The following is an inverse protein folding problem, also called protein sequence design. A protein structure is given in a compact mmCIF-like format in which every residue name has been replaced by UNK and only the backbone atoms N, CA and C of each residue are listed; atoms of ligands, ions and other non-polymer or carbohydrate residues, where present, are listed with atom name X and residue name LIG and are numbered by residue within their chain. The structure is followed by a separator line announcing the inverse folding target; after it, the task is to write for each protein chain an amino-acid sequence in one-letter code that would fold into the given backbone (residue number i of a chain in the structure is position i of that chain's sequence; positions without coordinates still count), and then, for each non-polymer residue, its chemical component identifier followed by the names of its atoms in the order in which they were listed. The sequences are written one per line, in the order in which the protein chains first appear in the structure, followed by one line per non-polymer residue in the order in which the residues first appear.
data_IF_469440413829
#
_entry.id   IF_469440413829
#
_cell.length_a   1.000
_cell.length_b   1.000
_cell.length_c   1.000
_cell.angle_alpha   90.00
_cell.angle_beta   90.00
_cell.angle_gamma   90.00
#
_symmetry.space_group_name_H-M   'P 1'
#
loop_
_entity.id
_entity.type
_entity.pdbx_description
1 polymer ?
#
# COMPACT_ATOMS: atom_id res chain seq x y z
N UNK A 1 66.18 9.99 -11.74
CA UNK A 1 64.97 8.83 -11.19
C UNK A 1 64.14 8.99 -9.96
N UNK A 2 64.90 9.86 -8.82
CA UNK A 2 64.18 9.92 -7.18
C UNK A 2 62.91 10.95 -7.42
N UNK A 3 63.09 11.63 -7.80
CA UNK A 3 62.54 13.21 -8.27
C UNK A 3 61.09 12.86 -9.03
N UNK A 4 61.34 11.87 -10.27
CA UNK A 4 59.87 11.09 -10.63
C UNK A 4 59.66 10.36 -10.15
N UNK A 5 59.94 9.62 -9.43
CA UNK A 5 59.26 8.60 -8.39
C UNK A 5 58.17 9.34 -7.26
N UNK A 6 58.99 10.19 -6.99
CA UNK A 6 58.35 11.35 -5.74
C UNK A 6 57.01 12.28 -6.49
N UNK A 7 57.12 13.00 -7.73
CA UNK A 7 56.17 13.38 -7.82
C UNK A 7 55.08 12.24 -8.39
N UNK A 8 55.07 11.28 -9.07
CA UNK A 8 53.95 9.99 -9.34
C UNK A 8 53.26 9.80 -7.90
N UNK A 9 53.72 9.93 -6.45
CA UNK A 9 53.38 9.09 -5.58
C UNK A 9 52.71 10.53 -5.07
N UNK A 10 53.40 11.86 -5.14
CA UNK A 10 52.06 13.07 -4.97
C UNK A 10 51.16 13.06 -5.83
N UNK A 11 51.29 12.89 -7.24
CA UNK A 11 49.93 12.74 -7.90
C UNK A 11 49.18 11.69 -7.54
N UNK A 12 49.52 10.06 -7.04
CA UNK A 12 48.89 9.02 -6.81
C UNK A 12 47.84 9.65 -5.29
N UNK A 13 48.69 10.44 -4.44
CA UNK A 13 48.01 10.71 -3.24
C UNK A 13 47.16 11.68 -3.35
N UNK A 14 47.32 12.82 -4.52
CA UNK A 14 46.02 13.46 -4.81
C UNK A 14 44.82 13.14 -5.53
N UNK A 15 45.15 11.81 -6.61
CA UNK A 15 44.35 11.12 -6.55
C UNK A 15 43.05 10.49 -5.89
N UNK A 16 44.05 9.42 -5.02
CA UNK A 16 43.01 9.12 -3.94
C UNK A 16 42.73 10.20 -3.07
N UNK A 17 43.13 11.23 -2.94
CA UNK A 17 42.36 12.02 -1.75
C UNK A 17 40.96 12.29 -2.96
N UNK A 18 40.93 12.95 -3.80
CA UNK A 18 39.66 13.31 -4.65
C UNK A 18 38.97 12.55 -5.20
N UNK A 19 39.08 11.36 -5.14
CA UNK A 19 38.67 9.62 -5.34
C UNK A 19 37.65 9.47 -3.55
N UNK A 20 38.17 9.64 -2.62
CA UNK A 20 38.04 9.47 -1.14
C UNK A 20 36.88 10.48 -0.61
N UNK A 21 36.79 11.23 -1.54
CA UNK A 21 35.36 12.77 -1.03
C UNK A 21 33.64 11.85 -1.57
N UNK A 22 33.74 10.34 -0.75
CA UNK A 22 32.40 9.90 -0.50
C UNK A 22 31.78 11.43 -0.27
N UNK A 23 30.56 12.13 -1.26
CA UNK A 23 29.97 13.13 -1.14
C UNK A 23 29.10 12.50 0.57
N UNK A 24 29.85 13.27 1.36
CA UNK A 24 28.85 12.99 2.68
C UNK A 24 27.28 13.77 2.00
N UNK A 25 26.41 13.10 2.54
CA UNK A 25 24.70 13.16 2.92
C UNK A 25 24.61 13.79 4.75
N UNK A 26 24.47 14.96 4.71
CA UNK A 26 24.16 15.36 6.51
C UNK A 26 22.19 15.19 6.29
N UNK A 27 22.64 14.38 7.16
CA UNK A 27 21.35 13.80 7.72
C UNK A 27 20.67 14.09 8.81
N UNK A 28 19.40 15.49 8.93
CA UNK A 28 19.13 15.88 9.28
C UNK A 28 17.63 14.69 10.64
N UNK A 29 18.69 14.65 12.10
CA UNK A 29 17.68 13.94 12.96
C UNK A 29 16.00 14.47 12.98
N UNK A 30 15.61 12.91 12.76
CA UNK A 30 13.84 13.18 12.81
C UNK A 30 13.14 14.17 13.87
N UNK A 31 12.34 14.97 13.15
CA UNK A 31 11.61 16.03 14.01
C UNK A 31 10.56 14.90 13.89
N UNK A 32 9.77 14.57 15.43
CA UNK A 32 8.69 13.80 15.44
C UNK A 32 7.55 14.82 15.18
N UNK A 33 6.88 14.57 14.01
CA UNK A 33 5.69 15.34 13.59
C UNK A 33 4.74 14.29 13.23
N UNK A 34 3.08 15.51 13.08
CA UNK A 34 2.03 14.85 12.98
C UNK A 34 1.27 15.15 11.86
N UNK A 35 0.28 14.45 11.59
CA UNK A 35 -0.40 14.68 10.28
C UNK A 35 -1.90 14.07 10.49
N UNK A 36 -2.71 14.58 8.89
CA UNK A 36 -4.46 13.66 9.16
C UNK A 36 -3.86 12.91 8.59
N UNK A 37 -4.03 11.06 8.36
CA UNK A 37 -4.76 10.54 7.26
C UNK A 37 -6.06 9.57 7.60
N UNK A 38 -6.20 8.66 6.57
CA UNK A 38 -7.15 7.92 7.28
C UNK A 38 -7.01 6.36 7.78
N UNK A 39 -7.85 5.50 8.00
CA UNK A 39 -8.07 4.41 8.09
C UNK A 39 -8.41 3.73 6.47
N UNK A 40 -7.78 2.35 6.86
CA UNK A 40 -8.45 1.25 5.53
C UNK A 40 -9.69 0.60 5.76
N UNK A 41 -10.30 -0.03 5.17
CA UNK A 41 -11.94 -0.12 5.47
C UNK A 41 -11.11 -2.01 5.99
N UNK A 42 -11.99 -2.46 7.03
CA UNK A 42 -12.06 -3.83 7.39
C UNK A 42 -13.77 -3.76 7.18
N UNK A 43 -14.12 -4.69 5.89
CA UNK A 43 -15.30 -5.59 5.82
C UNK A 43 -15.68 -6.93 6.73
N UNK A 44 -16.45 -7.21 7.20
CA UNK A 44 -16.61 -8.10 8.69
C UNK A 44 -17.84 -9.09 8.35
N UNK A 45 -18.53 -10.28 8.45
CA UNK A 45 -19.34 -10.84 8.20
C UNK A 45 -19.11 -12.10 9.05
N UNK A 46 -19.80 -12.94 9.07
CA UNK A 46 -20.36 -14.33 9.30
C UNK A 46 -19.99 -15.37 8.86
N UNK A 47 -19.02 -16.80 8.86
CA UNK A 47 -18.78 -17.61 8.05
C UNK A 47 -20.10 -17.84 7.73
N UNK A 48 -20.88 -18.34 8.09
CA UNK A 48 -22.07 -18.93 7.57
C UNK A 48 -23.77 -17.98 6.72
N UNK A 49 -22.97 -16.61 6.55
CA UNK A 49 -24.14 -15.45 6.21
C UNK A 49 -25.46 -15.38 7.62
N UNK A 50 -25.56 -15.61 8.76
CA UNK A 50 -26.48 -15.81 8.91
C UNK A 50 -26.18 -14.22 10.24
N UNK A 51 -26.83 -12.87 10.18
CA UNK A 51 -26.31 -11.81 11.32
C UNK A 51 -25.81 -12.16 12.17
N UNK A 52 -24.94 -11.79 12.51
CA UNK A 52 -24.27 -11.67 13.65
C UNK A 52 -24.08 -9.99 14.75
N UNK A 53 -23.67 -10.14 15.67
CA UNK A 53 -23.00 -9.10 16.70
C UNK A 53 -21.31 -9.15 16.64
N UNK A 54 -21.30 -7.65 16.32
CA UNK A 54 -19.50 -7.46 16.75
C UNK A 54 -19.33 -6.01 17.28
N UNK A 55 -18.51 -5.73 18.44
CA UNK A 55 -17.98 -4.95 18.96
C UNK A 55 -16.75 -4.05 18.69
N UNK A 56 -16.67 -3.04 18.15
CA UNK A 56 -15.01 -2.51 17.71
C UNK A 56 -15.11 -1.75 18.67
N UNK A 57 -13.62 -1.40 18.60
CA UNK A 57 -13.13 -0.40 19.42
C UNK A 57 -11.35 0.51 18.53
N UNK A 58 -11.66 1.63 18.16
CA UNK A 58 -10.33 1.70 16.79
C UNK A 58 -10.62 3.21 17.32
N UNK A 59 -9.28 4.10 16.92
CA UNK A 59 -9.22 5.56 17.42
C UNK A 59 -9.76 6.13 16.20
N UNK A 60 -9.98 6.74 16.18
CA UNK A 60 -10.47 8.30 14.98
C UNK A 60 -9.87 9.90 15.92
N UNK A 61 -10.08 10.44 14.69
CA UNK A 61 -9.91 12.01 15.23
C UNK A 61 -10.60 12.78 15.63
N UNK A 62 -10.59 12.95 16.88
CA UNK A 62 -11.91 13.70 17.70
C UNK A 62 -11.55 15.23 17.24
N UNK A 63 -13.34 16.32 17.85
CA UNK A 63 -13.03 16.82 17.64
C UNK A 63 -12.55 18.33 18.24
N UNK A 64 -11.92 17.46 18.89
CA UNK A 64 -10.11 18.37 19.80
C UNK A 64 -9.18 18.24 19.08
N UNK A 65 -9.22 17.85 17.66
CA UNK A 65 -7.75 17.44 17.04
C UNK A 65 -7.04 16.35 17.29
N UNK A 66 -6.96 15.90 18.95
CA UNK A 66 -6.73 14.56 18.73
C UNK A 66 -7.12 13.63 18.41
N UNK A 67 -6.71 12.00 19.12
CA UNK A 67 -7.30 10.69 19.14
C UNK A 67 -8.18 10.87 19.76
N UNK A 68 -9.31 10.00 19.77
CA UNK A 68 -10.20 9.27 20.34
C UNK A 68 -10.91 8.10 20.17
N UNK A 69 -10.84 6.90 20.87
CA UNK A 69 -11.61 5.68 20.54
C UNK A 69 -12.78 6.00 20.85
N UNK A 70 -13.49 5.42 19.44
CA UNK A 70 -14.81 5.10 19.04
C UNK A 70 -15.27 3.84 19.38
N UNK A 71 -16.14 3.52 19.87
CA UNK A 71 -16.72 2.40 20.25
C UNK A 71 -18.01 2.03 19.88
N UNK A 72 -18.36 1.07 18.88
CA UNK A 72 -19.66 0.62 18.05
C UNK A 72 -20.11 -0.85 18.39
N UNK A 73 -21.00 -0.79 18.66
CA UNK A 73 -21.68 -2.07 18.22
C UNK A 73 -22.56 -2.18 17.48
N UNK A 74 -22.20 -3.25 15.95
CA UNK A 74 -22.75 -3.06 14.60
C UNK A 74 -23.47 -5.20 14.31
N UNK A 75 -24.34 -4.81 13.34
CA UNK A 75 -24.41 -6.07 12.71
C UNK A 75 -23.71 -6.30 11.67
N UNK A 76 -23.53 -7.80 11.77
CA UNK A 76 -23.21 -8.06 10.20
C UNK A 76 -24.08 -8.27 8.99
N UNK A 77 -23.54 -8.31 7.71
CA UNK A 77 -22.40 -7.36 7.46
C UNK A 77 -22.13 -6.23 7.54
N UNK A 78 -20.75 -5.50 8.20
CA UNK A 78 -20.65 -4.08 8.10
C UNK A 78 -18.94 -3.51 7.86
N UNK A 79 -19.10 -2.34 7.76
CA UNK A 79 -18.07 -1.83 7.19
C UNK A 79 -17.10 -1.06 8.54
N UNK A 80 -15.63 -1.01 9.09
CA UNK A 80 -15.24 0.07 9.87
C UNK A 80 -14.12 0.66 8.88
N UNK A 81 -13.70 1.56 9.52
CA UNK A 81 -12.71 2.75 8.84
C UNK A 81 -13.15 3.73 7.65
N UNK A 82 -12.00 3.86 7.12
CA UNK A 82 -11.90 5.29 6.45
C UNK A 82 -12.35 6.38 7.20
N UNK A 83 -12.13 6.67 8.08
CA UNK A 83 -12.39 7.64 9.18
C UNK A 83 -10.96 8.76 8.79
N UNK A 84 -10.78 9.58 9.28
CA UNK A 84 -9.40 10.44 9.93
C UNK A 84 -8.33 10.07 11.11
N UNK A 85 -7.78 9.96 10.77
CA UNK A 85 -6.59 9.95 12.44
C UNK A 85 -5.49 10.39 12.33
N UNK A 86 -5.15 10.86 13.35
CA UNK A 86 -3.94 12.30 13.65
C UNK A 86 -3.00 10.48 13.94
N UNK A 87 -1.48 10.81 13.05
CA UNK A 87 -0.48 9.71 12.90
C UNK A 87 0.34 10.65 13.31
N UNK A 88 1.34 9.62 14.25
CA UNK A 88 2.57 10.34 14.40
C UNK A 88 3.50 9.50 13.43
N UNK A 89 4.90 10.26 12.77
CA UNK A 89 6.17 10.07 12.12
C UNK A 89 7.29 10.92 12.05
N UNK A 90 8.35 10.48 11.73
CA UNK A 90 9.94 10.90 11.70
C UNK A 90 9.93 11.36 10.31
N UNK A 91 10.26 12.47 10.28
CA UNK A 91 10.78 13.11 8.40
C UNK A 91 12.20 13.04 8.86
N UNK A 92 12.92 12.28 7.72
CA UNK A 92 14.41 12.14 7.82
C UNK A 92 14.29 12.92 6.42
N UNK A 93 15.56 14.06 6.30
CA UNK A 93 16.05 14.46 5.13
C UNK A 93 17.07 14.48 5.16
N UNK A 94 17.74 13.83 4.08
CA UNK A 94 18.68 13.84 3.33
C UNK A 94 19.30 15.26 2.40
N UNK A 95 20.29 15.74 2.93
CA UNK A 95 21.15 17.06 2.23
C UNK A 95 22.44 17.11 1.81
N UNK A 96 22.65 17.48 0.74
CA UNK A 96 23.81 17.60 0.31
C UNK A 96 23.82 19.18 0.04
N UNK A 97 25.24 19.60 -0.20
CA UNK A 97 25.63 21.09 0.14
C UNK A 97 24.34 21.83 0.63
N UNK A 98 23.55 21.88 1.02
CA UNK A 98 22.57 22.40 1.83
C UNK A 98 20.91 22.38 1.04
N UNK A 99 21.44 21.62 -0.16
CA UNK A 99 19.74 21.26 -0.85
C UNK A 99 19.25 19.66 -0.63
N UNK A 100 18.45 19.86 -0.52
CA UNK A 100 17.48 18.35 0.04
C UNK A 100 17.98 17.34 -1.18
N UNK A 101 18.18 16.36 -0.66
CA UNK A 101 18.28 15.38 -1.93
C UNK A 101 17.06 14.12 -1.56
N UNK A 102 16.66 14.12 -0.30
CA UNK A 102 15.98 13.16 -0.63
C UNK A 102 15.21 13.38 0.67
N UNK A 103 13.73 13.34 1.21
CA UNK A 103 13.25 13.11 2.13
C UNK A 103 12.28 11.93 2.25
N UNK A 104 12.28 11.11 3.61
CA UNK A 104 11.32 9.75 3.81
C UNK A 104 11.01 10.20 5.04
N UNK A 105 9.35 9.69 5.19
CA UNK A 105 8.82 9.98 6.38
C UNK A 105 8.54 8.53 6.67
N UNK A 106 8.48 8.60 8.31
CA UNK A 106 8.34 6.96 8.91
C UNK A 106 7.23 7.09 9.76
N UNK A 107 6.08 6.27 9.33
CA UNK A 107 5.43 6.01 10.24
C UNK A 107 5.74 5.65 12.03
N UNK A 108 5.06 6.32 12.79
CA UNK A 108 5.23 5.48 14.36
C UNK A 108 3.81 5.10 14.16
N UNK A 109 3.76 3.58 14.42
CA UNK A 109 2.49 3.09 14.60
C UNK A 109 3.16 2.53 16.03
N UNK A 110 0.77 2.89 16.52
CA UNK A 110 0.84 3.24 17.90
C UNK A 110 -0.49 2.05 18.21
N UNK A 111 -0.50 1.11 18.95
CA UNK A 111 -1.10 0.34 18.98
C UNK A 111 -2.12 0.29 20.83
N UNK A 112 -1.77 1.72 21.29
CA UNK A 112 -2.45 1.86 22.69
C UNK A 112 -3.63 2.43 22.70
N UNK A 113 -4.57 2.45 23.82
CA UNK A 113 -5.91 3.43 23.33
C UNK A 113 -5.57 4.90 23.21
N UNK A 114 -6.14 5.68 21.95
CA UNK A 114 -5.53 6.77 21.32
C UNK A 114 -4.70 6.84 20.62
N UNK A 115 -4.03 5.60 20.18
CA UNK A 115 -2.94 5.36 19.46
C UNK A 115 -3.95 5.50 18.07
N UNK A 116 -2.80 5.68 16.81
CA UNK A 116 -3.70 5.66 15.66
C UNK A 116 -3.65 4.47 14.74
N UNK A 117 -3.41 3.59 15.06
CA UNK A 117 -3.26 1.74 14.62
C UNK A 117 -4.00 1.31 15.69
N UNK A 118 -4.85 1.78 16.75
CA UNK A 118 -5.43 1.00 17.78
C UNK A 118 -6.84 0.31 17.20
N UNK A 119 -6.81 -0.88 17.35
CA UNK A 119 -7.93 -1.51 17.00
C UNK A 119 -8.25 -2.69 17.73
N UNK A 120 -9.63 -3.20 18.29
CA UNK A 120 -10.19 -4.24 18.66
C UNK A 120 -11.37 -4.72 18.09
N UNK A 121 -11.24 -6.05 17.38
CA UNK A 121 -12.70 -6.68 16.96
C UNK A 121 -13.18 -7.45 17.81
N UNK A 122 -13.91 -7.85 18.78
CA UNK A 122 -15.04 -8.49 19.37
C UNK A 122 -16.22 -9.32 18.71
N UNK A 123 -15.81 -10.61 18.85
CA UNK A 123 -16.96 -11.59 18.60
C UNK A 123 -18.51 -11.42 19.48
N UNK A 124 -19.44 -11.16 19.35
CA UNK A 124 -20.29 -11.16 20.30
C UNK A 124 -21.47 -12.14 19.50
N UNK A 125 -21.18 -12.98 18.76
CA UNK A 125 -21.95 -13.75 18.33
C UNK A 125 -21.41 -15.23 18.91
N UNK A 126 -22.56 -16.35 18.19
CA UNK A 126 -22.24 -17.77 18.27
C UNK A 126 -21.57 -18.32 17.50
N UNK A 127 -21.32 -17.61 15.84
CA UNK A 127 -20.80 -17.96 15.24
C UNK A 127 -19.72 -17.03 14.69
N UNK A 128 -18.44 -17.94 13.70
CA UNK A 128 -16.94 -17.75 13.50
C UNK A 128 -17.69 -16.08 12.54
N UNK A 129 -17.13 -14.76 12.96
CA UNK A 129 -16.68 -13.95 11.97
C UNK A 129 -15.41 -14.22 11.26
N UNK A 130 -15.58 -13.72 10.30
CA UNK A 130 -14.74 -13.69 9.02
C UNK A 130 -14.33 -11.78 8.90
N UNK A 131 -13.13 -11.62 8.57
CA UNK A 131 -12.90 -9.79 8.56
C UNK A 131 -11.74 -9.88 7.44
N UNK A 132 -12.12 -8.54 6.22
CA UNK A 132 -10.89 -8.72 5.28
C UNK A 132 -10.35 -6.73 5.30
N UNK A 133 -9.36 -6.85 5.29
CA UNK A 133 -8.49 -5.60 4.81
C UNK A 133 -8.48 -4.82 3.80
N UNK A 134 -9.21 -3.53 3.36
CA UNK A 134 -8.81 -3.08 2.23
C UNK A 134 -8.42 -1.39 2.28
N UNK A 135 -7.54 -1.58 1.19
CA UNK A 135 -6.73 -0.37 1.44
C UNK A 135 -7.80 0.83 1.08
N UNK A 136 -7.52 1.45 1.55
CA UNK A 136 -8.38 3.04 1.02
C UNK A 136 -7.13 4.23 0.40
N UNK A 137 -5.99 3.21 -0.03
CA UNK A 137 -5.83 4.04 -1.14
C UNK A 137 -6.04 5.19 -2.28
N UNK A 138 -5.92 6.32 -2.82
CA UNK A 138 -6.31 6.74 -4.06
C UNK A 138 -6.05 5.93 -5.34
N UNK A 139 -6.54 5.87 -6.53
CA UNK A 139 -5.74 5.71 -7.45
C UNK A 139 -4.71 7.41 -7.83
N UNK A 140 -3.79 6.70 -8.39
CA UNK A 140 -2.58 7.54 -8.44
C UNK A 140 -1.69 7.83 -9.91
N UNK A 141 -1.83 8.56 -10.55
CA UNK A 141 -2.04 8.63 -12.25
C UNK A 141 -0.24 8.87 -12.41
N UNK A 142 0.13 8.43 -13.44
CA UNK A 142 1.55 8.92 -14.23
C UNK A 142 1.25 10.35 -14.72
N UNK A 143 2.34 11.20 -14.55
CA UNK A 143 2.31 12.45 -15.64
C UNK A 143 2.36 11.54 -16.93
N UNK A 144 1.89 12.47 -17.78
CA UNK A 144 1.85 12.00 -19.48
C UNK A 144 2.81 11.75 -19.87
N UNK A 145 4.38 12.86 -19.70
CA UNK A 145 5.39 13.37 -19.62
C UNK A 145 6.25 11.87 -20.08
N UNK A 146 5.82 11.42 -18.45
CA UNK A 146 6.85 10.32 -17.87
C UNK A 146 6.67 9.32 -18.94
N UNK A 147 5.33 8.37 -19.83
CA UNK A 147 4.78 7.75 -20.18
C UNK A 147 5.86 7.28 -21.43
N UNK A 148 6.42 8.18 -21.78
CA UNK A 148 7.36 8.60 -22.92
C UNK A 148 8.42 7.66 -22.65
N UNK A 149 9.10 7.55 -21.50
CA UNK A 149 10.08 6.81 -20.81
C UNK A 149 10.14 5.09 -20.96
N UNK A 150 9.13 4.76 -21.09
CA UNK A 150 8.69 3.46 -21.09
C UNK A 150 9.35 2.61 -22.17
N UNK A 151 10.34 1.88 -22.36
CA UNK A 151 10.45 1.05 -23.16
C UNK A 151 9.19 0.15 -24.34
N UNK A 152 9.53 1.10 -25.56
CA UNK A 152 8.81 0.47 -26.78
C UNK A 152 6.90 0.16 -26.48
N UNK A 153 6.57 1.68 -26.14
CA UNK A 153 5.16 1.55 -25.95
C UNK A 153 4.11 1.44 -26.74
N UNK A 154 3.47 0.27 -26.58
CA UNK A 154 3.36 -0.13 -28.08
C UNK A 154 1.90 0.93 -28.29
N UNK A 155 1.00 0.89 -27.52
CA UNK A 155 -0.47 1.72 -27.61
C UNK A 155 -0.61 3.07 -27.05
N UNK A 156 0.71 3.85 -27.01
CA UNK A 156 0.64 4.80 -26.11
C UNK A 156 -0.15 6.20 -26.71
N UNK A 157 -0.27 5.96 -28.11
CA UNK A 157 -0.92 7.04 -28.59
C UNK A 157 -2.71 6.93 -28.93
N UNK A 158 -3.06 5.66 -28.90
CA UNK A 158 -4.64 5.23 -28.43
C UNK A 158 -5.16 5.18 -27.39
N UNK A 159 -4.40 5.90 -25.79
CA UNK A 159 -5.07 6.08 -24.68
C UNK A 159 -5.23 7.22 -24.52
N UNK A 160 -6.19 7.31 -23.47
CA UNK A 160 -5.83 8.55 -22.46
C UNK A 160 -4.79 8.36 -21.47
N UNK A 161 -3.73 9.46 -21.88
CA UNK A 161 -2.70 9.48 -20.80
C UNK A 161 -2.97 9.95 -19.33
N UNK A 162 -3.71 10.60 -19.58
CA UNK A 162 -3.88 11.53 -18.03
C UNK A 162 -4.69 10.36 -17.61
N UNK A 163 -5.10 8.95 -17.73
CA UNK A 163 -5.88 7.86 -16.63
C UNK A 163 -4.97 6.60 -16.74
N UNK A 164 -3.63 6.83 -17.00
CA UNK A 164 -2.60 5.86 -16.77
C UNK A 164 -2.15 5.80 -14.92
N UNK A 165 -2.54 4.36 -14.43
CA UNK A 165 -2.40 4.22 -13.22
C UNK A 165 -0.91 4.12 -12.69
N UNK A 166 -0.42 4.65 -11.73
CA UNK A 166 0.57 4.77 -11.41
C UNK A 166 0.82 3.80 -10.02
N UNK A 167 0.03 4.22 -8.85
CA UNK A 167 -0.40 3.57 -7.77
C UNK A 167 -1.91 3.43 -7.44
N UNK A 168 -2.53 2.56 -6.45
CA UNK A 168 -4.05 1.99 -6.69
C UNK A 168 -4.09 1.53 -5.14
N UNK A 169 -5.17 1.37 -4.74
CA UNK A 169 -5.44 0.66 -3.73
C UNK A 169 -5.17 -0.65 -3.54
N UNK A 170 -4.82 -1.80 -2.64
CA UNK A 170 -4.79 -2.36 -2.26
C UNK A 170 -5.64 -3.52 -1.76
N UNK A 171 -6.34 -4.43 -1.73
CA UNK A 171 -5.43 -5.32 -2.83
C UNK A 171 -6.67 -4.77 -4.32
N UNK A 172 -5.74 -5.74 -5.12
CA UNK A 172 -6.65 -6.05 -6.58
C UNK A 172 -7.10 -7.09 -6.86
N UNK A 173 -7.95 -7.28 -7.46
CA UNK A 173 -8.59 -8.62 -8.13
C UNK A 173 -7.79 -8.67 -9.12
N UNK A 174 -8.30 -10.35 -9.90
CA UNK A 174 -7.97 -10.97 -11.32
C UNK A 174 -8.83 -10.40 -12.12
N UNK A 175 -9.59 -9.45 -11.97
CA UNK A 175 -9.70 -8.55 -13.34
C UNK A 175 -9.31 -7.19 -13.40
N UNK A 176 -8.07 -6.74 -12.57
CA UNK A 176 -7.40 -5.63 -12.31
C UNK A 176 -7.92 -4.65 -11.41
N UNK A 177 -8.98 -4.80 -10.65
CA UNK A 177 -10.04 -3.79 -10.11
C UNK A 177 -9.38 -3.87 -8.83
N UNK A 178 -9.29 -2.74 -8.07
CA UNK A 178 -8.72 -2.61 -6.87
C UNK A 178 -10.49 -3.08 -6.26
N UNK A 179 -9.98 -4.10 -5.00
CA UNK A 179 -11.56 -4.13 -4.27
C UNK A 179 -12.19 -3.29 -3.49
N UNK A 180 -11.64 -2.31 -3.07
CA UNK A 180 -12.36 -1.11 -2.60
C UNK A 180 -13.08 -0.38 -3.68
N UNK A 181 -12.90 -0.30 -5.20
CA UNK A 181 -14.17 0.01 -6.01
C UNK A 181 -14.93 -1.00 -6.36
N UNK A 182 -14.55 -2.68 -5.83
CA UNK A 182 -16.08 -3.01 -6.32
C UNK A 182 -16.93 -3.06 -4.45
N UNK A 183 -15.94 -2.82 -3.53
CA UNK A 183 -16.83 -2.46 -2.50
C UNK A 183 -17.30 -1.39 -1.50
N UNK A 184 -17.06 0.08 -2.55
CA UNK A 184 -17.13 1.26 -2.35
C UNK A 184 -17.05 1.94 -3.89
N UNK A 185 -17.91 1.68 -4.99
CA UNK A 185 -17.69 2.06 -6.13
C UNK A 185 -17.71 3.55 -6.12
N UNK A 186 -18.53 4.32 -6.05
CA UNK A 186 -18.97 5.87 -5.36
C UNK A 186 -17.32 6.27 -5.01
N UNK A 187 -16.43 5.90 -4.32
CA UNK A 187 -14.73 6.84 -4.08
C UNK A 187 -14.00 6.66 -5.43
N UNK A 188 -14.43 5.70 -6.48
CA UNK A 188 -13.88 5.98 -7.68
C UNK A 188 -14.88 6.91 -8.42
N UNK A 189 -13.68 8.05 -8.77
CA UNK A 189 -13.99 9.53 -9.40
C UNK A 189 -14.14 9.31 -11.10
N UNK A 190 -13.72 8.12 -11.32
CA UNK A 190 -13.48 7.78 -12.57
C UNK A 190 -14.24 6.07 -12.74
N UNK A 191 -14.95 5.99 -13.87
CA UNK A 191 -15.01 4.26 -14.77
C UNK A 191 -14.42 3.98 -15.26
N UNK A 192 -13.22 4.10 -15.78
CA UNK A 192 -12.18 3.31 -16.09
C UNK A 192 -11.15 4.16 -16.53
N UNK A 193 -10.18 3.31 -16.19
CA UNK A 193 -8.16 3.27 -16.52
C UNK A 193 -7.64 2.91 -16.90
N UNK A 194 -6.39 3.58 -17.27
CA UNK A 194 -5.17 1.94 -18.33
C UNK A 194 -4.34 1.96 -16.71
N UNK A 195 -3.90 0.58 -16.76
CA UNK A 195 -2.49 0.26 -16.33
C UNK A 195 -2.02 -0.08 -17.39
N UNK A 196 -0.13 0.38 -16.88
CA UNK A 196 0.73 -0.62 -17.91
C UNK A 196 1.41 -2.21 -17.12
N UNK A 197 1.57 -2.66 -18.37
CA UNK A 197 1.94 -3.57 -18.51
C UNK A 197 3.19 -4.10 -19.59
N UNK A 198 4.15 -5.15 -18.53
CA UNK A 198 5.25 -5.35 -19.67
C UNK A 198 5.20 -6.27 -20.39
N UNK A 199 5.71 -6.78 -21.56
CA UNK A 199 6.12 -7.93 -22.41
C UNK A 199 7.39 -7.97 -22.43
N UNK A 200 7.83 -9.27 -22.19
CA UNK A 200 9.66 -9.50 -22.47
C UNK A 200 9.94 -10.67 -21.87
N UNK A 201 10.86 -11.56 -21.79
CA UNK A 201 11.67 -12.69 -21.28
C UNK A 201 11.30 -12.67 -19.53
N UNK A 202 11.12 -13.97 -19.50
CA UNK A 202 10.86 -14.32 -17.65
C UNK A 202 12.10 -15.31 -17.96
N UNK A 203 13.29 -15.01 -16.70
CA UNK A 203 13.85 -16.20 -16.30
C UNK A 203 13.22 -16.76 -14.24
N UNK A 204 13.39 -17.60 -13.85
CA UNK A 204 12.86 -17.63 -12.95
C UNK A 204 11.39 -17.65 -12.46
N UNK A 205 10.79 -17.11 -13.92
CA UNK A 205 8.97 -17.02 -13.19
C UNK A 205 9.60 -14.98 -12.56
N UNK A 206 10.46 -14.48 -12.94
CA UNK A 206 10.88 -13.42 -12.99
C UNK A 206 11.21 -12.68 -14.26
N UNK A 207 10.66 -11.05 -14.43
CA UNK A 207 10.70 -10.45 -16.06
C UNK A 207 12.76 -9.73 -15.43
N UNK A 208 13.23 -10.33 -16.99
CA UNK A 208 14.74 -10.41 -16.65
C UNK A 208 14.99 -9.34 -17.83
N UNK A 209 14.27 -9.04 -19.00
CA UNK A 209 14.13 -7.74 -20.17
C UNK A 209 12.58 -7.25 -20.82
N UNK A 210 12.76 -6.29 -20.76
CA UNK A 210 11.39 -5.31 -21.37
C UNK A 210 11.51 -5.57 -23.17
N UNK A 211 11.06 -6.37 -23.59
CA UNK A 211 10.49 -5.99 -24.91
C UNK A 211 9.57 -4.86 -25.59
N UNK A 212 8.54 -4.88 -24.39
CA UNK A 212 7.70 -3.17 -24.78
C UNK A 212 6.98 -3.43 -23.93
N UNK A 213 6.07 -2.28 -23.39
CA UNK A 213 5.15 -2.14 -22.51
C UNK A 213 4.17 -1.24 -23.65
N UNK A 214 3.03 -1.97 -22.52
CA UNK A 214 1.57 -1.74 -23.35
C UNK A 214 0.38 -1.43 -21.95
N UNK A 215 -0.40 -0.04 -22.17
CA UNK A 215 -1.79 -0.22 -21.38
C UNK A 215 -2.89 -1.30 -21.71
N UNK A 216 -3.48 -1.81 -20.80
CA UNK A 216 -4.39 -2.49 -20.32
C UNK A 216 -5.12 -1.50 -19.92
N UNK A 217 -6.75 -1.74 -20.79
CA UNK A 217 -7.76 -0.71 -19.88
C UNK A 217 -8.41 -1.43 -19.04
N UNK A 218 -8.72 -1.36 -18.07
CA UNK A 218 -9.51 -1.40 -16.81
C UNK A 218 -10.99 -0.53 -16.55
N UNK A 219 -12.35 -1.25 -16.91
CA UNK A 219 -13.20 -0.88 -16.20
C UNK A 219 -13.96 -1.12 -15.15
N UNK A 220 -14.39 0.53 -14.66
CA UNK A 220 -14.98 -0.05 -12.82
C UNK A 220 -16.46 -0.39 -13.78
N UNK A 221 -16.72 -1.15 -12.89
CA UNK A 221 -18.43 -1.69 -13.20
C UNK A 221 -18.94 -0.89 -11.76
N UNK A 222 -19.97 -0.28 -12.13
CA UNK A 222 -20.47 0.92 -11.25
C UNK A 222 -21.22 -0.07 -10.14
N UNK A 223 -21.44 -1.52 -10.07
CA UNK A 223 -22.34 -2.64 -9.48
C UNK A 223 -21.48 -2.82 -8.67
N UNK A 224 -21.91 -2.38 -6.93
CA UNK A 224 -20.87 -2.49 -5.66
C UNK A 224 -21.19 -4.29 -5.13
N UNK A 225 -20.40 -4.51 -5.01
CA UNK A 225 -20.48 -5.85 -4.54
C UNK A 225 -20.88 -6.09 -3.02
N UNK A 226 -21.18 -7.06 -2.82
CA UNK A 226 -21.81 -7.45 -1.42
C UNK A 226 -20.54 -7.74 -0.61
N UNK A 227 -20.35 -7.40 1.16
CA UNK A 227 -19.29 -7.81 1.79
C UNK A 227 -18.82 -9.47 1.64
N UNK A 228 -20.14 -10.16 1.44
CA UNK A 228 -20.37 -12.33 1.47
C UNK A 228 -19.00 -11.88 -0.27
N UNK A 229 -19.59 -11.16 -0.97
CA UNK A 229 -18.90 -10.95 -2.47
C UNK A 229 -17.42 -10.88 -2.25
N UNK A 230 -17.40 -10.26 -1.85
CA UNK A 230 -15.81 -9.41 -1.07
C UNK A 230 -14.28 -10.89 -0.75
N UNK A 231 -15.70 -10.81 0.41
CA UNK A 231 -14.73 -11.84 1.33
C UNK A 231 -14.56 -13.10 0.52
N UNK A 232 -15.38 -13.57 -0.18
CA UNK A 232 -15.26 -14.90 -1.41
C UNK A 232 -13.84 -14.59 -1.90
N UNK A 233 -13.54 -13.31 -2.40
CA UNK A 233 -12.28 -13.21 -2.79
C UNK A 233 -10.73 -13.22 -1.98
N UNK A 234 -10.97 -13.15 -0.96
CA UNK A 234 -9.64 -13.42 0.12
C UNK A 234 -9.81 -15.14 0.70
N UNK A 235 -10.81 -15.36 0.45
CA UNK A 235 -10.70 -16.94 1.02
C UNK A 235 -10.15 -17.54 0.05
N UNK A 236 -10.12 -17.48 -1.50
CA UNK A 236 -9.88 -17.93 -2.84
C UNK A 236 -8.59 -17.72 -2.82
N UNK A 237 -7.88 -16.22 -2.32
CA UNK A 237 -6.60 -16.11 -2.21
C UNK A 237 -5.66 -16.67 -1.04
N UNK A 238 -6.81 -17.28 -0.01
CA UNK A 238 -5.76 -17.52 1.02
C UNK A 238 -5.18 -19.15 1.08
N UNK A 239 -6.67 -19.64 0.31
CA UNK A 239 -6.69 -21.32 0.13
C UNK A 239 -5.85 -21.63 -1.66
N UNK A 240 -5.85 -20.86 -2.61
CA UNK A 240 -5.57 -21.16 -3.50
C UNK A 240 -4.51 -20.16 -4.42
N UNK A 241 -4.56 -19.18 -4.06
CA UNK A 241 -3.98 -17.78 -4.33
C UNK A 241 -4.37 -17.06 -5.69
N UNK A 242 -3.77 -16.17 -6.01
CA UNK A 242 -3.84 -15.53 -7.75
C UNK A 242 -4.91 -15.02 -7.96
N UNK A 243 -5.80 -14.67 -6.65
CA UNK A 243 -7.08 -14.14 -6.89
C UNK A 243 -7.13 -12.70 -6.39
N UNK A 244 -6.26 -12.13 -5.67
CA UNK A 244 -5.96 -11.19 -4.85
C UNK A 244 -4.10 -10.34 -4.94
N UNK A 245 -4.07 -9.42 -5.65
CA UNK A 245 -2.54 -8.58 -5.95
C UNK A 245 -2.54 -7.38 -5.21
N UNK A 246 -0.80 -7.12 -4.37
CA UNK A 246 -0.85 -6.16 -3.78
C UNK A 246 -0.61 -4.85 -4.72
N UNK A 247 -0.56 -5.07 -5.95
CA UNK A 247 0.19 -3.97 -6.93
C UNK A 247 -0.03 -4.64 -8.58
N UNK A 248 0.26 -3.83 -9.21
CA UNK A 248 -0.26 -4.23 -10.58
C UNK A 248 1.24 -4.67 -11.01
N UNK A 249 2.09 -4.60 -10.50
CA UNK A 249 3.67 -5.70 -10.53
C UNK A 249 3.19 -6.64 -10.88
N UNK A 250 2.25 -7.12 -9.18
CA UNK A 250 2.23 -8.40 -8.81
C UNK A 250 1.04 -9.07 -9.71
N UNK A 251 -0.05 -7.90 -10.29
CA UNK A 251 -0.78 -8.16 -11.14
C UNK A 251 -0.48 -8.73 -12.70
N UNK A 252 0.63 -8.42 -12.87
CA UNK A 252 1.31 -9.00 -14.09
C UNK A 252 1.83 -10.71 -13.95
N UNK A 253 1.10 -11.22 -14.27
CA UNK A 253 0.84 -12.85 -14.46
C UNK A 253 2.01 -13.32 -15.28
N UNK A 254 2.50 -12.28 -15.92
CA UNK A 254 3.40 -12.76 -16.92
C UNK A 254 5.10 -13.92 -16.47
N UNK A 255 5.38 -13.93 -15.79
CA UNK A 255 6.69 -14.39 -15.07
C UNK A 255 5.90 -15.09 -13.76
N UNK A 256 5.88 -16.56 -14.30
CA UNK A 256 5.18 -17.21 -12.83
C UNK A 256 6.05 -17.85 -12.07
N UNK A 257 6.18 -17.03 -10.98
CA UNK A 257 6.07 -16.93 -9.64
C UNK A 257 4.94 -16.57 -8.55
N UNK A 258 4.56 -17.42 -7.48
CA UNK A 258 3.49 -17.06 -6.62
C UNK A 258 4.05 -15.53 -6.21
N UNK A 259 2.71 -14.05 -6.79
CA UNK A 259 2.74 -13.18 -6.33
C UNK A 259 1.64 -12.78 -5.83
N UNK A 260 0.22 -13.81 -5.62
CA UNK A 260 -0.60 -13.47 -4.95
C UNK A 260 -0.49 -12.96 -3.32
N UNK A 261 -1.52 -12.09 -2.95
CA UNK A 261 -1.22 -11.06 -1.93
C UNK A 261 -1.23 -11.80 -0.51
N UNK A 262 -1.62 -12.77 -0.23
CA UNK A 262 -1.13 -14.24 0.88
C UNK A 262 0.23 -13.95 1.08
N UNK A 263 1.00 -13.77 -0.01
CA UNK A 263 2.40 -13.74 0.30
C UNK A 263 3.22 -12.59 1.59
N UNK A 264 2.11 -11.68 1.65
CA UNK A 264 2.48 -10.89 2.48
C UNK A 264 2.68 -10.81 3.79
N UNK A 265 3.38 -10.66 4.74
CA UNK A 265 3.11 -10.63 6.12
C UNK A 265 1.94 -10.46 6.97
N UNK A 266 1.60 -8.97 6.36
CA UNK A 266 0.64 -8.67 6.69
C UNK A 266 -0.84 -8.81 6.81
N UNK A 267 -1.59 -8.86 7.83
CA UNK A 267 -3.23 -9.79 7.71
C UNK A 267 -4.43 -9.30 7.37
N UNK A 268 -4.14 -9.87 5.58
CA UNK A 268 -5.66 -9.12 4.74
C UNK A 268 -6.97 -9.91 5.41
N UNK A 269 -6.52 -10.77 5.38
CA UNK A 269 -8.04 -11.98 6.06
C UNK A 269 -8.19 -12.29 7.27
N UNK A 270 -8.88 -12.67 7.87
CA UNK A 270 -9.01 -14.06 9.28
C UNK A 270 -10.21 -14.18 9.98
N UNK A 271 -9.93 -15.05 10.55
CA UNK A 271 -11.66 -15.58 11.32
C UNK A 271 -11.27 -14.96 12.48
N UNK A 272 -12.31 -14.79 13.52
CA UNK A 272 -12.37 -14.56 14.76
C UNK A 272 -13.42 -15.58 15.13
N UNK A 273 -13.46 -16.26 16.04
CA UNK A 273 -13.94 -17.56 17.15
C UNK A 273 -15.23 -16.57 18.00
N UNK A 274 -16.00 -17.51 17.99
CA UNK A 274 -17.31 -17.06 19.24
C UNK A 274 -16.57 -16.54 19.95
N UNK A 275 -17.30 -15.30 20.79
CA UNK A 275 -16.89 -14.61 21.77
C UNK A 275 -15.20 -14.51 22.16
N UNK A 276 -14.99 -14.53 21.46
CA UNK A 276 -13.31 -14.09 21.16
C UNK A 276 -13.10 -12.73 20.98
N UNK A 277 -11.82 -12.46 20.44
CA UNK A 277 -11.80 -10.78 19.77
C UNK A 277 -10.35 -10.76 19.48
N UNK A 278 -9.88 -10.39 18.79
CA UNK A 278 -8.43 -9.78 17.99
C UNK A 278 -8.19 -8.08 18.44
N UNK A 279 -7.24 -8.23 18.84
CA UNK A 279 -6.24 -6.57 18.80
C UNK A 279 -5.62 -6.49 18.16
N UNK A 280 -5.25 -5.25 17.28
CA UNK A 280 -3.94 -5.26 16.30
C UNK A 280 -2.80 -4.85 17.48
N UNK A 281 -1.47 -5.30 16.72
CA UNK A 281 -0.48 -5.68 17.59
C UNK A 281 0.87 -5.67 16.28
N UNK A 282 0.52 -4.92 15.64
CA UNK A 282 1.23 -5.01 13.82
C UNK A 282 0.69 -5.88 12.68
N UNK A 283 -0.30 -6.98 13.05
CA UNK A 283 -0.20 -8.03 12.15
C UNK A 283 -1.74 -6.90 11.21
N UNK A 284 -2.76 -6.23 11.15
CA UNK A 284 -3.26 -5.45 10.76
C UNK A 284 -2.80 -4.18 10.39
N UNK A 285 -2.78 -3.80 8.72
CA UNK A 285 -2.35 -2.65 8.64
C UNK A 285 -3.36 -1.30 8.43
N UNK A 286 -3.96 -0.76 9.66
CA UNK A 286 -5.21 0.02 9.63
C UNK A 286 -5.20 1.29 9.53
N UNK A 287 -3.57 2.14 8.71
CA UNK A 287 -3.72 3.04 8.51
C UNK A 287 -3.37 3.12 6.69
N UNK A 288 -4.08 4.10 6.41
CA UNK A 288 -3.90 4.41 4.89
C UNK A 288 -2.43 5.29 4.23
N UNK A 289 -1.74 4.11 3.68
CA UNK A 289 -0.29 4.78 3.52
C UNK A 289 -0.11 4.14 2.35
N UNK A 290 0.94 4.77 1.22
CA UNK A 290 1.18 4.46 -0.13
C UNK A 290 2.15 2.51 0.33
N UNK A 291 2.31 2.28 0.85
CA UNK A 291 3.22 1.51 1.34
C UNK A 291 3.01 0.05 2.04
N UNK A 292 2.16 0.66 3.23
CA UNK A 292 1.94 0.69 4.53
C UNK A 292 0.93 -1.09 4.29
N UNK A 293 0.10 -1.23 3.61
CA UNK A 293 -0.28 -3.07 3.07
C UNK A 293 0.63 -3.66 2.79
N UNK A 294 2.21 -3.12 2.39
CA UNK A 294 3.34 -4.11 1.88
C UNK A 294 3.70 -4.28 3.83
N UNK A 295 3.50 -3.79 4.74
CA UNK A 295 3.92 -3.60 5.88
C UNK A 295 5.37 -2.85 5.90
N UNK A 296 5.25 -1.89 5.39
CA UNK A 296 6.48 -0.79 5.25
C UNK A 296 6.14 0.66 5.49
N UNK A 297 6.62 0.78 6.78
CA UNK A 297 6.56 2.74 7.61
C UNK A 297 6.36 3.40 6.88
N UNK A 298 7.43 3.01 5.56
CA UNK A 298 7.69 4.73 5.07
C UNK A 298 6.56 5.02 4.16
N UNK A 299 6.25 6.35 4.37
CA UNK A 299 4.69 6.56 3.25
C UNK A 299 5.22 7.84 2.86
N UNK A 300 4.25 8.60 1.94
CA UNK A 300 4.54 9.47 1.28
C UNK A 300 2.80 10.81 1.48
N UNK A 301 3.45 11.88 1.90
CA UNK A 301 1.94 12.34 1.90
C UNK A 301 1.89 12.92 0.58
N UNK A 302 0.18 12.62 0.12
CA UNK A 302 -0.04 13.72 -1.01
C UNK A 302 -0.78 14.83 -0.67
N UNK A 303 0.08 15.63 -1.49
CA UNK A 303 -0.29 17.43 -1.23
C UNK A 303 -1.42 17.40 -2.34
#
# INVERSE_FOLDING_TARGET
MKKIISLQLYVWLFLTILFSQCTKVDLEEGVRKTTILRHNYIAITTKDDIPGEVEVHYSILGNNGQNEVKTERLSTPCIIGGENVLVAYDSIVGTHSGESVFSQLTLKRDYQENGADFLSIKNLSSTVLEYAVIGNQPLVFHNPTDLKEYHNFTNLNEIDKTKVVKESPTPINSEGIPILYLLKPELSKINQYYILLSIGDCVNGELTTVESTYAKNIGIKPTQYTIREIMNFYKEEYSHGKTLFADYNDYDLKCQKYKGLARLDMKFYGEIQPESFIRNSGQIWFINTTSGMKGIDIFKIFQ
#
